data_IF_773137591701
#
_entry.id   IF_773137591701
#
_cell.length_a   1.000
_cell.length_b   1.000
_cell.length_c   1.000
_cell.angle_alpha   90.00
_cell.angle_beta   90.00
_cell.angle_gamma   90.00
#
_symmetry.space_group_name_H-M   'P 1'
#
loop_
_entity.id
_entity.type
_entity.pdbx_description
1 polymer ?
#
# COMPACT_ATOMS: atom_id res chain seq x y z
N UNK A 1 -7.15 21.07 -3.94
CA UNK A 1 -6.34 21.55 -3.27
C UNK A 1 -6.55 21.17 -1.97
N UNK A 2 -7.48 21.36 -1.73
CA UNK A 2 -8.04 20.87 -0.01
C UNK A 2 -7.59 19.12 0.46
N UNK A 3 -7.85 18.43 -0.63
CA UNK A 3 -7.82 17.18 -0.08
C UNK A 3 -6.27 16.67 0.77
N UNK A 4 -4.66 17.71 0.28
CA UNK A 4 -3.65 17.35 0.57
C UNK A 4 -3.41 17.62 2.18
N UNK A 5 -4.11 18.67 2.66
CA UNK A 5 -4.21 18.96 4.07
C UNK A 5 -4.74 17.77 4.85
N UNK A 6 -6.00 17.64 4.43
CA UNK A 6 -6.79 16.64 4.84
C UNK A 6 -6.24 15.01 5.04
N UNK A 7 -5.60 15.13 4.27
CA UNK A 7 -4.57 13.75 4.46
C UNK A 7 -3.24 13.84 5.12
N UNK A 8 -3.00 14.88 5.00
CA UNK A 8 -1.94 15.61 6.01
C UNK A 8 -2.60 15.15 7.34
N UNK A 9 -3.47 15.63 7.63
CA UNK A 9 -4.45 15.44 9.24
C UNK A 9 -4.67 14.27 9.83
N UNK A 10 -5.21 13.12 8.93
CA UNK A 10 -5.67 11.83 8.87
C UNK A 10 -4.13 11.12 8.97
N UNK A 11 -3.16 11.35 8.27
CA UNK A 11 -1.27 11.03 8.61
C UNK A 11 -1.28 10.98 9.87
N UNK A 12 -1.05 12.27 10.94
CA UNK A 12 -0.54 12.69 11.96
C UNK A 12 -1.57 12.14 12.66
N UNK A 13 -2.51 12.12 12.68
CA UNK A 13 -3.54 11.50 13.88
C UNK A 13 -3.19 9.78 13.87
N UNK A 14 -2.91 9.31 12.57
CA UNK A 14 -2.93 7.57 12.35
C UNK A 14 -1.33 7.49 12.95
N UNK A 15 -0.16 8.37 12.54
CA UNK A 15 1.32 8.26 13.34
C UNK A 15 1.58 8.49 15.13
N UNK A 16 0.61 9.30 15.24
CA UNK A 16 0.40 10.02 16.66
C UNK A 16 -0.20 8.99 17.48
N UNK A 17 -0.93 8.13 16.75
CA UNK A 17 -1.91 7.34 17.21
C UNK A 17 -0.66 5.57 17.68
N UNK A 18 0.04 5.56 17.22
CA UNK A 18 0.80 4.41 16.47
C UNK A 18 -0.20 3.54 15.53
N UNK A 19 -0.99 3.68 14.99
CA UNK A 19 -1.94 2.94 14.33
C UNK A 19 -1.14 1.91 13.19
N UNK A 20 -0.40 2.76 12.00
CA UNK A 20 0.18 2.30 11.45
C UNK A 20 1.04 1.71 11.33
N UNK A 21 2.24 1.76 12.92
CA UNK A 21 3.03 0.79 13.08
C UNK A 21 2.75 -0.35 13.95
N UNK A 22 1.60 -0.54 14.52
CA UNK A 22 0.99 -1.88 14.81
C UNK A 22 0.45 -2.70 13.66
N UNK A 23 0.41 -1.41 12.85
CA UNK A 23 -0.45 -2.40 11.11
C UNK A 23 0.55 -3.20 10.86
N UNK A 24 1.89 -2.82 10.69
CA UNK A 24 2.71 -2.70 9.92
C UNK A 24 3.83 -3.89 10.66
N UNK A 25 3.97 -3.82 12.06
CA UNK A 25 5.17 -4.28 12.53
C UNK A 25 4.43 -5.70 12.71
N UNK A 26 2.71 -6.00 12.79
CA UNK A 26 2.45 -7.38 12.78
C UNK A 26 2.48 -8.27 11.40
N UNK A 27 2.30 -7.61 10.18
CA UNK A 27 2.88 -8.02 8.92
C UNK A 27 4.29 -8.43 8.95
N UNK A 28 5.53 -7.72 9.69
CA UNK A 28 6.84 -7.87 9.63
C UNK A 28 7.06 -9.13 10.54
N UNK A 29 6.48 -9.30 11.95
CA UNK A 29 6.64 -10.60 12.31
C UNK A 29 6.30 -12.10 11.92
N UNK A 30 5.22 -11.98 11.27
CA UNK A 30 4.90 -13.21 10.61
C UNK A 30 5.56 -13.20 9.41
N UNK A 31 6.54 -12.44 8.63
CA UNK A 31 7.18 -12.68 7.47
C UNK A 31 8.49 -13.39 7.63
N UNK A 32 8.78 -14.14 6.99
CA UNK A 32 10.06 -15.00 6.32
C UNK A 32 11.27 -13.98 5.31
N UNK A 33 12.33 -14.26 5.30
CA UNK A 33 13.03 -13.51 4.13
C UNK A 33 12.21 -13.59 2.62
N UNK A 34 11.61 -14.84 2.34
CA UNK A 34 11.30 -14.97 0.98
C UNK A 34 9.85 -14.31 1.04
N UNK A 35 9.27 -14.00 2.18
CA UNK A 35 8.04 -13.66 2.09
C UNK A 35 7.33 -12.28 2.33
N UNK A 36 8.58 -11.88 2.85
CA UNK A 36 8.96 -10.29 3.36
C UNK A 36 8.51 -8.95 2.76
N UNK A 37 8.91 -8.78 1.14
CA UNK A 37 8.15 -8.00 0.13
C UNK A 37 6.54 -8.47 -0.13
N UNK A 38 6.10 -9.82 -0.02
CA UNK A 38 4.73 -9.96 -0.16
C UNK A 38 3.61 -9.04 1.13
N UNK A 39 4.66 -9.73 2.19
CA UNK A 39 3.58 -9.17 3.41
C UNK A 39 3.85 -7.71 3.29
N UNK A 40 5.28 -7.15 3.02
CA UNK A 40 5.04 -5.29 3.21
C UNK A 40 3.96 -4.76 1.43
N UNK A 41 3.68 -5.42 0.60
CA UNK A 41 2.57 -5.29 0.08
C UNK A 41 1.30 -5.75 0.30
N UNK A 42 0.90 -6.24 1.20
CA UNK A 42 -0.42 -6.29 1.85
C UNK A 42 -0.80 -5.70 3.19
N UNK A 43 0.79 -5.21 3.64
CA UNK A 43 0.99 -4.29 4.74
C UNK A 43 0.49 -2.73 4.15
N UNK A 44 1.10 -2.72 3.09
CA UNK A 44 0.91 -1.27 2.26
C UNK A 44 -0.37 -0.83 2.06
N UNK A 45 -1.30 -2.18 1.35
CA UNK A 45 -2.59 -2.01 1.02
C UNK A 45 -3.62 -1.70 1.91
N UNK A 46 -2.85 -2.20 3.11
CA UNK A 46 -4.38 -2.25 4.19
C UNK A 46 -3.76 -0.83 4.76
N UNK A 47 -2.80 -0.31 5.17
CA UNK A 47 -2.74 0.96 5.58
C UNK A 47 -2.85 2.36 4.92
N UNK A 48 -2.97 1.95 3.46
CA UNK A 48 -3.28 3.08 2.56
C UNK A 48 -5.16 2.96 2.88
N UNK A 49 -6.34 1.70 3.33
CA UNK A 49 -7.50 2.67 3.08
C UNK A 49 -7.23 3.07 4.05
N UNK A 50 -6.53 3.64 5.36
CA UNK A 50 -7.18 4.30 6.16
C UNK A 50 -5.93 5.76 5.99
N UNK A 51 -4.56 6.15 5.05
CA UNK A 51 -4.21 6.72 4.48
C UNK A 51 -4.44 6.77 3.25
N UNK A 52 -4.55 7.75 2.48
CA UNK A 52 -4.27 7.62 0.96
C UNK A 52 -3.59 8.58 0.63
N UNK A 53 -2.25 8.41 1.15
CA UNK A 53 -0.92 9.36 1.18
C UNK A 53 0.32 8.73 0.95
N UNK A 54 0.61 8.05 -0.15
CA UNK A 54 1.87 7.39 -0.52
C UNK A 54 3.18 7.96 0.04
N UNK A 55 3.10 9.31 -0.05
CA UNK A 55 4.38 10.15 0.99
C UNK A 55 4.20 10.09 2.40
N UNK A 56 3.05 10.14 2.73
CA UNK A 56 2.98 10.07 4.77
C UNK A 56 2.92 9.18 4.81
N UNK A 57 2.14 7.63 4.30
CA UNK A 57 2.27 6.85 4.19
C UNK A 57 3.89 5.91 4.57
N UNK A 58 4.61 6.30 3.24
CA UNK A 58 6.18 6.19 3.64
C UNK A 58 6.67 6.74 4.67
N UNK A 59 6.82 7.87 4.74
CA UNK A 59 7.40 8.50 6.48
C UNK A 59 6.93 7.58 7.71
N UNK A 60 5.81 6.54 7.85
CA UNK A 60 5.52 6.14 8.68
C UNK A 60 6.14 4.70 8.70
N UNK A 61 5.36 4.15 7.93
CA UNK A 61 5.10 2.44 7.21
C UNK A 61 7.04 1.95 7.13
N UNK A 62 7.76 3.08 5.96
CA UNK A 62 8.59 3.11 5.58
C UNK A 62 10.33 2.16 6.93
N UNK A 63 10.31 3.18 7.70
CA UNK A 63 11.32 3.02 8.55
C UNK A 63 11.28 1.12 8.95
N UNK A 64 9.82 0.45 9.30
CA UNK A 64 9.73 -0.41 10.25
C UNK A 64 9.79 -1.58 9.01
N UNK A 65 9.41 -1.43 7.93
CA UNK A 65 9.46 -2.54 6.84
C UNK A 65 11.43 -2.09 6.36
N UNK A 66 12.47 -1.11 6.74
CA UNK A 66 13.61 -1.19 6.12
C UNK A 66 14.27 -1.52 7.69
N UNK A 67 13.71 -1.73 8.90
CA UNK A 67 14.56 -2.21 10.25
C UNK A 67 14.25 -4.08 9.61
N UNK A 68 12.88 -4.50 8.98
CA UNK A 68 12.35 -5.61 8.60
C UNK A 68 13.62 -6.13 7.79
N UNK A 69 14.14 -5.46 6.09
CA UNK A 69 14.52 -5.87 5.78
C UNK A 69 16.40 -6.30 5.89
N UNK A 70 16.70 -4.93 7.21
CA UNK A 70 18.57 -5.67 7.86
C UNK A 70 18.09 -6.53 8.91
N UNK A 71 17.01 -7.05 9.32
CA UNK A 71 16.95 -7.92 10.62
C UNK A 71 16.98 -9.21 9.79
N UNK A 72 16.34 -9.80 8.70
CA UNK A 72 15.91 -11.27 7.77
C UNK A 72 16.91 -10.52 6.11
N UNK A 73 17.99 -10.17 6.50
CA UNK A 73 18.95 -10.03 5.13
C UNK A 73 18.03 -9.79 4.38
N UNK A 74 17.14 -9.41 3.77
CA UNK A 74 16.47 -9.05 2.51
C UNK A 74 17.04 -7.92 1.72
N UNK A 75 17.06 -7.99 0.13
CA UNK A 75 17.85 -6.36 -0.72
C UNK A 75 16.30 -5.52 -0.09
N UNK A 76 16.53 -4.42 0.12
CA UNK A 76 15.46 -3.19 0.67
C UNK A 76 14.41 -3.05 -0.75
N UNK A 77 15.49 -2.82 -2.11
CA UNK A 77 14.62 -2.79 -3.27
C UNK A 77 13.30 -3.49 -2.99
N UNK A 78 13.23 -4.99 -2.79
CA UNK A 78 12.03 -5.83 -3.20
C UNK A 78 10.83 -5.34 -2.29
N UNK A 79 11.14 -5.17 -0.96
CA UNK A 79 10.46 -4.62 0.12
C UNK A 79 9.53 -3.21 -0.06
N UNK A 80 10.27 -2.41 -0.37
CA UNK A 80 10.27 -0.91 -0.94
C UNK A 80 9.09 -1.52 -2.04
N UNK A 81 9.46 -1.95 -3.22
CA UNK A 81 8.35 -2.30 -4.01
C UNK A 81 7.01 -2.91 -3.67
N UNK A 82 7.40 -3.61 -2.87
CA UNK A 82 6.11 -4.67 -1.56
C UNK A 82 5.18 -3.05 -1.23
N UNK A 83 5.61 -2.42 -0.61
CA UNK A 83 4.80 -1.56 -0.28
C UNK A 83 4.15 -0.18 -0.92
N UNK A 84 4.99 0.36 -2.01
CA UNK A 84 4.73 0.76 -2.90
C UNK A 84 3.53 0.45 -3.93
N UNK A 85 3.87 -1.36 -4.26
CA UNK A 85 2.59 -1.61 -5.06
C UNK A 85 1.38 -1.83 -4.39
N UNK A 86 1.24 -2.01 -2.97
CA UNK A 86 0.33 -2.41 -1.96
C UNK A 86 -0.62 -1.02 -2.26
N UNK A 87 0.37 0.20 -1.86
CA UNK A 87 -0.46 1.24 -2.05
C UNK A 87 -1.00 1.86 -3.27
N UNK A 88 -0.57 1.54 -4.50
CA UNK A 88 -0.95 1.93 -5.36
C UNK A 88 -2.42 0.56 -5.88
N UNK A 89 -2.26 -0.85 -5.30
CA UNK A 89 -2.84 -1.88 -5.87
C UNK A 89 -4.37 -1.23 -5.06
N UNK A 90 -4.68 -1.07 -3.64
CA UNK A 90 -5.63 -0.82 -2.60
C UNK A 90 -6.28 0.58 -3.45
N UNK A 91 -5.41 1.65 -4.09
CA UNK A 91 -5.70 2.46 -4.45
C UNK A 91 -6.97 2.17 -5.28
N UNK A 92 -6.99 1.03 -6.23
CA UNK A 92 -8.45 0.38 -7.08
C UNK A 92 -9.43 0.22 -5.99
N UNK A 93 -9.67 0.36 -5.53
CA UNK A 93 -10.89 -0.15 -4.62
C UNK A 93 -11.58 1.17 -3.95
N UNK A 94 -10.57 2.38 -3.51
CA UNK A 94 -10.72 3.00 -2.92
C UNK A 94 -10.14 4.64 -4.28
N UNK A 95 -10.92 4.97 -5.67
CA UNK A 95 -9.88 5.80 -6.61
C UNK A 95 -10.49 7.15 -6.49
N UNK A 96 -10.48 7.42 -5.47
CA UNK A 96 -10.43 9.15 -5.28
C UNK A 96 -9.65 9.95 -6.03
N UNK A 97 -8.68 9.92 -6.76
CA UNK A 97 -8.04 9.98 -7.70
C UNK A 97 -8.85 10.13 -8.60
N UNK A 98 -9.57 9.65 -9.16
CA UNK A 98 -10.65 9.25 -10.42
C UNK A 98 -11.53 10.18 -10.01
N UNK A 99 -12.16 10.54 -9.48
CA UNK A 99 -13.13 11.45 -9.14
C UNK A 99 -13.23 12.82 -9.90
N UNK A 100 -12.19 13.69 -9.79
CA UNK A 100 -12.26 14.89 -10.58
C UNK A 100 -12.50 14.65 -11.95
N UNK A 101 -11.38 13.54 -12.40
CA UNK A 101 -11.37 13.00 -13.61
C UNK A 101 -12.67 12.53 -14.46
N UNK A 102 -13.78 11.68 -13.66
CA UNK A 102 -15.02 11.17 -14.13
C UNK A 102 -15.80 12.91 -14.27
N UNK A 103 -15.96 13.89 -13.46
CA UNK A 103 -16.34 14.66 -13.09
C UNK A 103 -16.23 15.31 -14.43
N UNK A 104 -15.34 15.72 -15.13
CA UNK A 104 -15.05 16.10 -16.63
C UNK A 104 -15.40 15.26 -17.42
N UNK A 105 -15.13 14.20 -17.56
CA UNK A 105 -15.81 13.13 -18.36
C UNK A 105 -17.17 13.03 -18.49
N UNK A 106 -17.97 13.51 -17.35
CA UNK A 106 -19.75 13.36 -17.28
C UNK A 106 -19.53 11.83 -17.23
N UNK A 107 -18.83 11.19 -16.44
CA UNK A 107 -19.14 9.49 -16.36
C UNK A 107 -19.66 9.19 -15.02
N UNK A 108 -20.94 8.78 -14.72
CA UNK A 108 -20.78 8.02 -12.92
C UNK A 108 -19.59 7.23 -12.52
N UNK A 109 -19.05 7.34 -11.27
CA UNK A 109 -18.60 6.55 -10.77
C UNK A 109 -18.79 5.22 -10.39
N UNK A 110 -20.00 4.47 -10.41
CA UNK A 110 -20.62 3.45 -10.76
C UNK A 110 -20.09 2.85 -11.77
N UNK A 111 -19.73 3.37 -13.02
CA UNK A 111 -19.86 3.00 -13.98
C UNK A 111 -17.99 2.30 -14.44
N UNK A 112 -17.20 3.27 -13.25
CA UNK A 112 -15.84 2.41 -13.35
C UNK A 112 -15.62 1.80 -11.98
N UNK A 113 -16.00 1.95 -11.12
CA UNK A 113 -16.05 1.10 -10.29
C UNK A 113 -16.00 -0.50 -10.48
N UNK A 114 -16.79 -1.23 -11.03
CA UNK A 114 -16.48 -2.50 -12.04
C UNK A 114 -15.00 -3.44 -12.74
N UNK A 115 -14.80 -1.88 -13.14
CA UNK A 115 -13.48 -2.25 -13.77
C UNK A 115 -12.23 -2.26 -12.86
N UNK A 116 -12.52 -0.95 -11.94
CA UNK A 116 -11.39 -0.97 -10.93
C UNK A 116 -11.36 -2.31 -10.18
N UNK A 117 -12.26 -2.80 -9.68
CA UNK A 117 -12.31 -3.97 -8.76
C UNK A 117 -12.45 -5.29 -9.76
N UNK A 118 -12.38 -5.49 -11.08
CA UNK A 118 -11.87 -6.60 -11.91
C UNK A 118 -10.14 -6.31 -11.94
N UNK A 119 -9.46 -5.10 -12.10
CA UNK A 119 -8.45 -4.72 -12.05
C UNK A 119 -7.78 -5.22 -10.55
N UNK A 120 -8.17 -4.94 -9.96
CA UNK A 120 -7.50 -4.85 -8.36
C UNK A 120 -7.76 -6.56 -8.10
N UNK A 121 -8.62 -7.01 -8.34
CA UNK A 121 -8.47 -8.96 -8.37
C UNK A 121 -7.08 -8.83 -8.94
N UNK A 122 -7.18 -8.59 -10.30
CA UNK A 122 -6.10 -9.44 -11.64
C UNK A 122 -5.13 -8.95 -10.78
N UNK A 123 -4.64 -7.76 -10.79
CA UNK A 123 -3.73 -7.33 -9.99
C UNK A 123 -3.00 -7.69 -9.22
N UNK A 124 -3.74 -7.84 -8.08
CA UNK A 124 -3.77 -8.47 -7.03
C UNK A 124 -2.56 -9.55 -7.14
N UNK A 125 -3.03 -10.97 -7.50
CA UNK A 125 -2.47 -11.73 -7.63
C UNK A 125 -1.44 -11.62 -8.50
N UNK A 126 -1.68 -10.82 -9.51
CA UNK A 126 0.07 -10.88 -10.25
C UNK A 126 1.04 -10.01 -9.72
N UNK A 127 1.26 -8.85 -8.46
CA UNK A 127 1.58 -8.58 -7.45
C UNK A 127 2.29 -8.68 -6.60
N UNK A 128 1.02 -9.85 -6.12
CA UNK A 128 1.17 -10.64 -4.99
C UNK A 128 1.95 -11.83 -4.71
N UNK A 129 1.54 -12.53 -6.40
CA UNK A 129 2.40 -13.66 -6.69
C UNK A 129 3.88 -13.36 -7.06
N UNK A 130 3.99 -12.34 -8.02
CA UNK A 130 5.35 -11.54 -8.28
C UNK A 130 6.49 -11.81 -7.42
N UNK A 131 5.80 -10.65 -6.07
CA UNK A 131 6.83 -10.65 -5.87
C UNK A 131 7.03 -11.62 -4.39
N UNK A 132 6.21 -12.85 -4.09
CA UNK A 132 6.39 -14.11 -3.60
C UNK A 132 7.76 -14.99 -4.61
N UNK A 133 7.26 -14.56 -5.52
CA UNK A 133 8.50 -15.60 -6.44
C UNK A 133 9.94 -14.80 -6.88
N UNK A 134 9.92 -13.66 -6.54
CA UNK A 134 11.02 -12.81 -6.37
C UNK A 134 11.47 -13.19 -4.95
N UNK A 135 10.78 -13.00 -3.97
CA UNK A 135 11.07 -13.23 -2.62
C UNK A 135 11.82 -14.35 -2.51
N UNK A 136 11.21 -15.69 -2.85
CA UNK A 136 11.93 -17.50 -3.41
C UNK A 136 13.33 -17.49 -4.15
N UNK A 137 13.43 -16.43 -4.73
CA UNK A 137 14.35 -16.53 -5.95
C UNK A 137 15.79 -15.80 -5.43
N UNK A 138 15.62 -15.04 -4.01
CA UNK A 138 16.43 -13.96 -3.15
C UNK A 138 16.92 -14.27 -2.31
#
# INVERSE_FOLDING_TARGET
>A
MLQYPFYAGIMELMAGSGLVFVMSDFFVRIATPATLPFWAFISGGLVNFFVPSGGGQWVVQGPVFIEATKALDVPIPQVVMGVAYGDQWSSLIQPFWTIPLLAIAGIAMRRVLGYCFVTFIASGLLFGGGLLLVGALT
#
